data_IF_880637895196
#
_entry.id   IF_880637895196
#
_cell.length_a   1.000
_cell.length_b   1.000
_cell.length_c   1.000
_cell.angle_alpha   90.00
_cell.angle_beta   90.00
_cell.angle_gamma   90.00
#
_symmetry.space_group_name_H-M   'P 1'
#
loop_
_entity.id
_entity.type
_entity.pdbx_description
1 polymer ?
#
# COMPACT_ATOMS: atom_id res chain seq x y z
N UNK A 1 -12.17 26.57 15.83
CA UNK A 1 -11.89 24.81 15.17
C UNK A 1 -11.99 24.83 13.41
N UNK A 2 -13.50 25.21 13.41
CA UNK A 2 -13.63 24.99 11.97
C UNK A 2 -13.57 25.48 10.99
N UNK A 3 -13.16 26.83 10.90
CA UNK A 3 -12.91 27.84 9.95
C UNK A 3 -11.37 28.15 9.51
N UNK A 4 -10.65 27.25 10.19
CA UNK A 4 -9.10 27.07 9.42
C UNK A 4 -9.41 26.04 8.39
N UNK A 5 -9.61 25.08 8.50
CA UNK A 5 -10.06 23.34 7.64
C UNK A 5 -11.13 24.19 6.76
N UNK A 6 -11.77 25.39 6.83
CA UNK A 6 -13.19 25.45 5.99
C UNK A 6 -12.27 26.36 4.80
N UNK A 7 -11.00 27.29 5.57
CA UNK A 7 -10.08 27.99 4.54
C UNK A 7 -9.53 27.48 3.39
N UNK A 8 -9.01 25.93 3.82
CA UNK A 8 -8.21 24.88 2.93
C UNK A 8 -8.41 24.40 2.06
N UNK A 9 -10.40 23.63 2.32
CA UNK A 9 -10.95 23.56 1.67
C UNK A 9 -11.66 24.83 0.51
N UNK A 10 -11.37 25.90 0.39
CA UNK A 10 -12.07 26.41 -0.11
C UNK A 10 -10.74 27.12 -1.20
N UNK A 11 -9.67 27.02 -0.87
CA UNK A 11 -8.24 27.00 -1.64
C UNK A 11 -8.42 26.02 -2.68
N UNK A 12 -8.98 24.02 -1.67
CA UNK A 12 -8.65 23.27 -2.92
C UNK A 12 -10.11 23.67 -3.84
N UNK A 13 -10.93 23.85 -3.08
CA UNK A 13 -12.16 24.22 -4.10
C UNK A 13 -12.32 25.00 -5.34
N UNK A 14 -11.16 26.08 -5.43
CA UNK A 14 -11.19 26.79 -6.37
C UNK A 14 -10.33 25.83 -7.82
N UNK A 15 -9.46 25.38 -7.36
CA UNK A 15 -8.55 24.53 -8.30
C UNK A 15 -10.18 23.10 -8.76
N UNK A 16 -10.80 22.67 -8.18
CA UNK A 16 -11.40 21.30 -8.25
C UNK A 16 -11.85 21.06 -9.95
N UNK A 17 -12.60 22.44 -10.72
CA UNK A 17 -12.76 22.59 -12.32
C UNK A 17 -11.67 21.68 -12.69
N UNK A 18 -10.21 22.01 -12.53
CA UNK A 18 -9.02 21.97 -13.23
C UNK A 18 -8.59 20.59 -13.05
N UNK A 19 -8.54 19.63 -11.96
CA UNK A 19 -7.89 18.45 -11.62
C UNK A 19 -8.87 17.40 -12.46
N UNK A 20 -10.37 17.38 -12.64
CA UNK A 20 -10.81 17.04 -14.08
C UNK A 20 -11.51 17.13 -15.03
N UNK A 21 -10.39 17.67 -15.75
CA UNK A 21 -11.39 18.15 -16.61
C UNK A 21 -12.56 17.68 -17.59
N UNK A 22 -12.13 16.20 -18.06
CA UNK A 22 -12.70 15.50 -18.77
C UNK A 22 -13.89 14.56 -17.55
N UNK A 23 -13.81 14.61 -16.54
CA UNK A 23 -14.45 13.80 -15.94
C UNK A 23 -15.31 14.92 -14.72
N UNK A 24 -16.13 15.11 -15.26
CA UNK A 24 -17.00 16.37 -13.73
C UNK A 24 -17.58 15.44 -13.01
N UNK A 25 -18.06 14.58 -13.08
CA UNK A 25 -18.21 13.49 -11.26
C UNK A 25 -17.47 13.35 -10.68
N UNK A 26 -16.47 13.07 -10.50
CA UNK A 26 -15.18 13.14 -9.31
C UNK A 26 -15.12 14.39 -9.15
N UNK A 27 -15.29 15.78 -9.43
CA UNK A 27 -14.84 16.80 -8.82
C UNK A 27 -15.79 17.17 -7.35
N UNK A 28 -17.22 15.99 -7.23
CA UNK A 28 -17.65 16.76 -5.72
C UNK A 28 -17.35 15.58 -5.29
N UNK A 29 -17.15 14.22 -5.44
CA UNK A 29 -16.21 12.98 -4.99
C UNK A 29 -15.64 13.70 -4.00
N UNK A 30 -14.43 14.24 -4.95
CA UNK A 30 -12.82 14.83 -4.43
C UNK A 30 -13.42 15.87 -3.15
N UNK A 31 -14.00 16.73 -3.47
CA UNK A 31 -14.19 18.09 -2.36
C UNK A 31 -15.32 17.18 -1.11
N UNK A 32 -15.99 16.45 -1.22
CA UNK A 32 -16.78 15.15 -0.27
C UNK A 32 -15.34 14.61 0.54
N UNK A 33 -14.53 13.99 -0.29
CA UNK A 33 -13.52 12.73 0.84
C UNK A 33 -12.74 14.04 1.18
N UNK A 34 -12.30 15.05 0.82
CA UNK A 34 -11.30 15.99 1.43
C UNK A 34 -12.01 17.07 2.52
N UNK A 35 -13.12 17.20 2.26
CA UNK A 35 -13.92 17.64 3.50
C UNK A 35 -14.16 16.68 4.89
N UNK A 36 -14.07 15.63 4.49
CA UNK A 36 -14.30 14.46 4.98
C UNK A 36 -13.15 14.17 5.93
N UNK A 37 -11.41 14.18 5.27
CA UNK A 37 -10.35 13.89 5.57
C UNK A 37 -10.54 15.64 6.32
N UNK A 38 -10.71 16.52 6.24
CA UNK A 38 -10.56 17.63 6.89
C UNK A 38 -11.39 17.44 8.12
N UNK A 39 -12.16 17.15 8.47
CA UNK A 39 -13.18 17.12 10.22
C UNK A 39 -12.50 15.84 10.95
N UNK A 40 -12.11 14.95 10.45
CA UNK A 40 -11.21 14.03 11.13
C UNK A 40 -10.05 14.05 11.50
N UNK A 41 -9.08 15.11 11.03
CA UNK A 41 -7.72 15.85 11.25
C UNK A 41 -8.39 17.16 12.29
N UNK A 42 -9.39 17.87 12.17
CA UNK A 42 -9.41 18.98 12.21
C UNK A 42 -10.32 18.37 14.57
N UNK A 43 -10.42 17.31 14.55
CA UNK A 43 -10.06 16.79 15.55
C UNK A 43 -9.13 16.65 16.68
N UNK A 44 -7.87 16.56 15.47
CA UNK A 44 -6.64 16.23 16.67
C UNK A 44 -5.99 17.09 16.65
N UNK A 45 -5.93 18.18 16.80
CA UNK A 45 -5.35 19.69 17.04
C UNK A 45 -5.22 21.31 16.26
N UNK A 46 -4.76 22.01 17.28
CA UNK A 46 -4.88 24.15 16.32
C UNK A 46 -3.81 23.62 15.66
N UNK A 47 -3.68 23.91 14.49
CA UNK A 47 -2.32 25.07 13.65
C UNK A 47 -2.37 26.43 14.33
N UNK A 48 -1.37 26.50 15.19
CA UNK A 48 -0.73 28.01 15.12
C UNK A 48 -1.15 29.09 13.56
N UNK A 49 -2.07 30.26 14.56
CA UNK A 49 -2.08 31.16 13.28
C UNK A 49 -1.25 31.45 12.30
N UNK A 50 0.25 31.54 12.19
CA UNK A 50 1.32 31.37 11.35
C UNK A 50 2.06 30.33 10.25
N UNK A 51 1.59 28.87 11.10
CA UNK A 51 1.33 27.86 10.39
C UNK A 51 0.36 27.20 9.20
N UNK A 52 -0.88 28.18 10.00
CA UNK A 52 -1.72 28.33 8.69
C UNK A 52 -1.31 29.12 7.95
N UNK A 53 -1.32 30.20 8.39
CA UNK A 53 -0.98 31.53 7.10
C UNK A 53 0.15 30.72 6.07
N UNK A 54 0.79 30.20 6.98
CA UNK A 54 2.36 29.75 5.90
C UNK A 54 1.90 28.60 4.86
N UNK A 55 1.05 27.70 6.06
CA UNK A 55 0.75 26.25 4.77
C UNK A 55 -0.90 26.98 3.88
N UNK A 56 -1.53 27.91 3.95
CA UNK A 56 -2.27 28.59 3.06
C UNK A 56 -1.36 28.63 2.16
N UNK A 57 -0.64 30.08 1.85
CA UNK A 57 0.18 30.29 1.12
C UNK A 57 0.97 29.22 0.54
N UNK A 58 1.57 28.30 1.04
CA UNK A 58 2.68 27.09 0.30
C UNK A 58 1.06 26.33 -0.28
N UNK A 59 0.66 26.17 -0.06
CA UNK A 59 -0.86 24.92 -0.79
C UNK A 59 -1.12 26.18 -2.04
N UNK A 60 -1.53 27.30 -2.14
CA UNK A 60 -2.17 28.06 -3.01
C UNK A 60 -0.86 27.85 -3.75
N UNK A 61 0.48 28.02 -4.00
CA UNK A 61 1.41 28.58 -4.95
C UNK A 61 1.45 26.86 -5.32
N UNK A 62 1.65 26.22 -4.71
CA UNK A 62 1.81 24.95 -5.73
C UNK A 62 0.92 24.38 -6.19
N UNK A 63 -0.92 24.66 -6.29
CA UNK A 63 -1.68 24.57 -7.08
C UNK A 63 -1.77 25.56 -7.88
N UNK A 64 -1.35 26.55 -7.98
CA UNK A 64 -1.07 27.56 -8.98
C UNK A 64 0.10 27.58 -10.26
N UNK A 65 1.00 26.80 -9.51
CA UNK A 65 2.24 25.98 -10.34
C UNK A 65 1.45 24.93 -10.88
N UNK A 66 0.76 23.93 -10.25
CA UNK A 66 0.34 22.34 -11.27
C UNK A 66 -0.91 22.32 -11.96
N UNK A 67 -1.54 24.38 -11.90
CA UNK A 67 -3.19 23.93 -12.78
C UNK A 67 -2.70 25.46 -13.65
N UNK A 68 -1.78 25.97 -13.49
CA UNK A 68 -1.72 27.65 -14.07
C UNK A 68 -2.47 28.72 -12.65
N UNK A 69 -2.08 29.95 -12.65
CA UNK A 69 -2.34 30.90 -11.91
C UNK A 69 -4.27 31.32 -12.29
N UNK A 70 -4.59 31.44 -11.74
CA UNK A 70 -6.08 31.58 -11.77
C UNK A 70 -6.28 33.07 -12.09
N UNK A 71 -6.75 33.65 -13.07
CA UNK A 71 -6.98 35.03 -14.29
C UNK A 71 -8.15 35.40 -13.40
N UNK A 72 -8.82 36.49 -12.75
CA UNK A 72 -9.74 36.86 -12.14
C UNK A 72 -10.97 36.65 -13.63
N UNK A 73 -11.76 36.38 -12.91
CA UNK A 73 -13.20 36.29 -14.26
C UNK A 73 -13.20 38.01 -13.56
N UNK A 74 -12.89 38.81 -14.60
CA UNK A 74 -13.31 39.87 -15.16
C UNK A 74 -15.07 40.13 -16.35
N UNK A 75 -16.13 40.26 -14.71
CA UNK A 75 -17.41 40.92 -15.81
C UNK A 75 -18.35 40.44 -16.15
N UNK A 76 -19.47 39.71 -15.49
CA UNK A 76 -20.93 40.01 -15.76
C UNK A 76 -21.47 40.02 -14.94
N UNK A 77 -22.13 41.06 -14.60
CA UNK A 77 -23.25 41.14 -13.61
C UNK A 77 -24.10 40.64 -12.84
N UNK A 78 -24.38 40.41 -11.78
CA UNK A 78 -25.45 41.23 -10.47
C UNK A 78 -25.52 40.68 -8.97
N UNK A 79 -25.49 41.94 -8.25
CA UNK A 79 -25.74 42.03 -7.21
C UNK A 79 -25.76 40.81 -6.27
N UNK A 80 -25.18 40.62 -5.37
CA UNK A 80 -25.58 41.45 -3.82
C UNK A 80 -24.42 41.18 -2.61
N UNK A 81 -24.15 42.42 -2.02
CA UNK A 81 -23.45 42.71 -0.52
C UNK A 81 -22.70 41.47 0.46
N UNK A 82 -21.55 41.33 1.11
CA UNK A 82 -20.73 42.97 1.34
C UNK A 82 -19.60 41.94 1.74
N UNK A 83 -18.39 43.05 1.85
CA UNK A 83 -17.79 43.43 2.82
C UNK A 83 -16.23 42.92 2.79
N UNK A 84 -15.13 43.44 2.50
CA UNK A 84 -13.87 43.18 2.62
C UNK A 84 -13.49 43.77 3.90
N UNK A 85 -12.12 42.98 4.24
CA UNK A 85 -11.41 43.77 5.61
C UNK A 85 -10.28 42.87 5.37
N UNK A 86 -9.02 43.68 5.99
CA UNK A 86 -7.90 43.51 6.67
C UNK A 86 -6.79 42.29 6.30
N UNK A 87 -5.71 42.28 5.40
CA UNK A 87 -5.10 41.78 5.87
C UNK A 87 -3.37 42.41 5.74
N UNK A 88 -3.44 43.98 5.48
CA UNK A 88 -2.66 44.90 5.59
C UNK A 88 -2.37 45.37 6.93
N UNK A 89 -1.90 44.39 7.92
CA UNK A 89 -1.47 45.51 8.79
C UNK A 89 -0.40 44.40 9.86
N UNK A 90 0.95 45.45 10.10
CA UNK A 90 1.20 45.07 11.51
C UNK A 90 2.17 43.35 11.83
N UNK A 91 3.63 44.18 12.03
CA UNK A 91 4.42 44.23 12.61
C UNK A 91 4.37 42.73 13.43
N UNK A 92 5.50 42.56 14.53
CA UNK A 92 6.19 41.45 15.48
C UNK A 92 6.66 42.30 16.79
N UNK A 93 5.93 41.77 17.86
CA UNK A 93 7.31 40.95 18.95
C UNK A 93 5.99 40.00 19.99
N UNK A 94 7.14 39.51 20.49
CA UNK A 94 6.94 39.20 22.05
C UNK A 94 6.89 38.08 22.71
N UNK A 95 7.65 37.35 23.21
CA UNK A 95 7.76 35.75 24.08
C UNK A 95 6.71 36.20 25.14
N UNK A 96 5.96 34.80 25.76
CA UNK A 96 6.05 34.22 27.43
C UNK A 96 5.07 33.30 27.12
N UNK A 97 6.13 32.29 27.99
CA UNK A 97 5.72 30.57 28.09
C UNK A 97 4.14 30.77 28.98
N UNK A 98 3.72 29.29 29.36
CA UNK A 98 3.90 28.43 30.06
C UNK A 98 2.97 27.49 29.93
N UNK A 99 3.28 26.18 30.34
CA UNK A 99 2.83 24.82 30.43
C UNK A 99 2.50 24.50 32.13
N UNK A 100 1.51 23.71 32.95
CA UNK A 100 1.39 22.20 33.18
C UNK A 100 0.29 21.63 32.53
N UNK A 101 0.19 19.88 33.16
CA UNK A 101 1.28 19.18 34.10
C UNK A 101 0.75 18.12 34.39
N UNK A 102 1.08 16.85 34.23
CA UNK A 102 0.48 15.50 35.08
C UNK A 102 -0.07 14.31 34.20
N UNK A 103 -0.41 13.42 33.98
CA UNK A 103 1.03 12.03 35.00
C UNK A 103 0.14 10.89 34.70
N UNK A 104 1.45 9.74 34.99
CA UNK A 104 1.16 8.20 34.09
C UNK A 104 0.33 7.09 35.06
N UNK A 105 -0.68 6.84 34.82
CA UNK A 105 -1.12 5.22 35.42
C UNK A 105 -1.20 4.12 34.35
N UNK A 106 -0.86 2.82 34.46
CA UNK A 106 -0.88 1.97 33.52
C UNK A 106 -2.00 1.14 34.56
N UNK A 107 -2.90 0.03 34.07
CA UNK A 107 -2.45 -1.40 34.42
C UNK A 107 -3.08 -2.08 33.14
N UNK A 108 -2.21 -3.27 33.09
CA UNK A 108 -2.48 -4.93 32.29
C UNK A 108 -3.77 -5.15 32.25
N UNK A 109 -4.06 -6.10 31.30
CA UNK A 109 -5.07 -6.59 31.00
C UNK A 109 -5.07 -7.42 29.47
N UNK A 110 -4.67 -8.99 30.24
CA UNK A 110 -6.10 -10.10 29.83
C UNK A 110 -6.51 -10.41 28.40
N UNK A 111 -6.31 -11.24 28.16
CA UNK A 111 -7.08 -11.82 26.06
C UNK A 111 -8.21 -11.47 26.51
N UNK A 112 -8.96 -10.99 24.90
CA UNK A 112 -10.41 -11.68 24.79
C UNK A 112 -10.19 -12.09 23.23
N UNK A 113 -10.75 -13.51 23.46
CA UNK A 113 -10.86 -14.50 21.65
C UNK A 113 -11.91 -14.04 21.04
N UNK A 114 -11.72 -13.24 19.82
CA UNK A 114 -13.10 -12.66 19.06
C UNK A 114 -12.96 -13.73 17.80
N UNK A 115 -13.71 -15.16 17.38
CA UNK A 115 -13.78 -15.90 16.58
C UNK A 115 -14.66 -14.94 15.22
N UNK A 116 -14.84 -15.09 14.47
CA UNK A 116 -15.87 -14.50 13.13
C UNK A 116 -15.89 -15.90 12.70
N UNK A 117 -17.28 -16.35 12.42
CA UNK A 117 -17.35 -18.12 11.48
C UNK A 117 -18.06 -16.86 10.43
N UNK A 118 -17.69 -16.92 9.35
CA UNK A 118 -17.77 -17.00 7.83
C UNK A 118 -18.37 -17.97 7.11
N UNK A 119 -19.78 -18.52 7.54
CA UNK A 119 -20.26 -19.22 6.70
C UNK A 119 -20.83 -19.50 5.39
N UNK A 120 -20.51 -20.94 4.47
CA UNK A 120 -21.31 -21.10 3.39
C UNK A 120 -21.07 -20.12 2.20
N UNK A 121 -20.26 -20.89 1.31
CA UNK A 121 -20.00 -20.63 0.08
C UNK A 121 -21.57 -21.11 -0.84
N UNK A 122 -22.00 -20.33 -1.30
CA UNK A 122 -23.30 -20.20 -2.51
C UNK A 122 -22.86 -20.51 -3.51
N UNK A 123 -22.47 -21.70 -4.68
CA UNK A 123 -21.67 -22.00 -6.04
C UNK A 123 -22.71 -20.79 -6.72
N UNK A 124 -21.93 -20.26 -7.88
CA UNK A 124 -22.08 -19.84 -9.42
C UNK A 124 -22.41 -21.05 -10.60
N UNK A 125 -23.26 -20.67 -11.06
CA UNK A 125 -23.65 -21.55 -12.26
C UNK A 125 -22.33 -22.03 -13.21
N UNK A 126 -22.27 -22.90 -13.53
CA UNK A 126 -21.06 -23.30 -14.92
C UNK A 126 -20.97 -23.13 -15.80
N UNK A 127 -20.07 -22.28 -16.72
CA UNK A 127 -20.25 -22.21 -18.25
C UNK A 127 -19.91 -23.40 -19.19
N UNK A 128 -20.77 -23.61 -20.24
CA UNK A 128 -20.72 -24.43 -20.64
C UNK A 128 -19.12 -24.73 -21.94
N UNK A 129 -18.83 -26.08 -21.84
CA UNK A 129 -17.51 -26.15 -22.22
C UNK A 129 -18.03 -26.26 -24.13
N UNK A 130 -16.95 -25.90 -24.75
CA UNK A 130 -16.65 -25.79 -26.36
C UNK A 130 -15.89 -24.51 -26.95
N UNK A 131 -14.36 -24.47 -26.76
CA UNK A 131 -13.99 -24.12 -27.95
C UNK A 131 -12.29 -24.68 -27.77
N UNK A 132 -11.88 -25.29 -28.57
CA UNK A 132 -10.13 -25.45 -28.95
C UNK A 132 -9.87 -24.65 -29.57
N UNK A 133 -9.16 -23.68 -29.28
CA UNK A 133 -8.62 -23.03 -30.20
C UNK A 133 -6.79 -22.55 -29.57
N UNK A 134 -5.98 -23.64 -30.59
CA UNK A 134 -4.30 -23.28 -30.55
C UNK A 134 -3.83 -22.28 -30.85
N UNK A 135 -2.61 -21.21 -30.44
CA UNK A 135 -1.97 -20.69 -30.82
C UNK A 135 -2.09 -18.78 -30.63
N UNK A 136 -1.36 -18.50 -30.64
CA UNK A 136 -0.78 -16.50 -31.03
C UNK A 136 -0.81 -15.81 -30.04
N UNK A 137 -0.08 -15.04 -29.54
CA UNK A 137 -0.37 -13.31 -29.07
C UNK A 137 -1.30 -12.83 -29.06
N UNK A 138 -2.54 -12.49 -29.33
CA UNK A 138 -3.34 -11.67 -29.65
C UNK A 138 -3.61 -10.92 -27.94
N UNK A 139 -3.67 -9.63 -28.26
CA UNK A 139 -4.58 -8.87 -26.85
C UNK A 139 -5.30 -8.37 -27.45
N UNK A 140 -6.48 -9.30 -26.66
CA UNK A 140 -8.11 -8.92 -26.34
C UNK A 140 -8.66 -7.81 -25.64
N UNK A 141 -8.86 -7.07 -26.42
CA UNK A 141 -10.08 -5.72 -25.45
C UNK A 141 -11.19 -6.18 -24.93
N UNK A 142 -11.13 -6.13 -23.58
CA UNK A 142 -12.68 -6.55 -23.29
C UNK A 142 -13.52 -5.78 -22.83
N UNK A 143 -14.36 -5.34 -23.65
CA UNK A 143 -15.29 -4.33 -24.11
C UNK A 143 -16.27 -4.39 -22.92
N UNK A 144 -16.88 -3.89 -22.11
CA UNK A 144 -17.79 -3.58 -20.82
C UNK A 144 -18.04 -2.37 -20.96
N UNK A 145 -19.30 -1.51 -21.24
CA UNK A 145 -19.61 -0.35 -21.68
C UNK A 145 -19.23 0.58 -20.54
N UNK A 146 -18.24 1.70 -20.26
CA UNK A 146 -17.65 2.55 -20.18
C UNK A 146 -16.02 2.60 -18.84
N UNK A 147 -15.63 1.22 -19.75
CA UNK A 147 -14.20 0.69 -18.97
C UNK A 147 -13.64 -0.28 -20.09
N UNK A 148 -12.08 0.73 -20.76
CA UNK A 148 -11.89 0.44 -21.72
C UNK A 148 -10.40 -0.17 -21.39
N UNK A 149 -10.78 -1.90 -21.10
CA UNK A 149 -9.59 -2.33 -20.45
C UNK A 149 -8.44 -2.29 -21.54
N UNK A 150 -7.21 -1.77 -20.90
CA UNK A 150 -5.40 -2.15 -22.29
C UNK A 150 -5.18 -3.01 -21.85
N UNK A 151 -4.84 -4.34 -22.15
CA UNK A 151 -3.81 -4.97 -21.25
C UNK A 151 -3.04 -6.23 -22.28
N UNK A 152 -1.88 -6.12 -21.94
CA UNK A 152 -0.74 -6.80 -22.69
C UNK A 152 -1.10 -8.10 -22.00
N UNK A 153 -0.89 -9.52 -22.82
CA UNK A 153 -1.19 -10.87 -22.25
C UNK A 153 0.34 -11.52 -22.44
N UNK A 154 0.86 -11.40 -21.56
CA UNK A 154 1.99 -12.02 -21.79
C UNK A 154 1.77 -13.86 -21.00
N UNK A 155 1.98 -14.41 -22.30
CA UNK A 155 1.52 -16.10 -21.44
C UNK A 155 3.06 -16.79 -20.99
N UNK A 156 3.01 -16.96 -19.64
CA UNK A 156 3.87 -17.60 -19.30
C UNK A 156 3.28 -19.31 -19.34
N UNK A 157 4.52 -20.43 -19.18
CA UNK A 157 4.25 -21.32 -19.18
C UNK A 157 3.44 -22.41 -18.16
N UNK A 158 3.65 -21.70 -17.15
CA UNK A 158 3.40 -21.92 -15.64
C UNK A 158 2.39 -20.94 -14.81
N UNK A 159 1.56 -21.26 -13.91
CA UNK A 159 0.94 -20.23 -13.59
C UNK A 159 1.73 -19.57 -12.50
N UNK A 160 0.99 -18.08 -13.00
CA UNK A 160 1.42 -16.84 -12.26
C UNK A 160 0.96 -17.03 -11.10
N UNK A 161 1.43 -16.87 -9.29
CA UNK A 161 1.20 -16.88 -8.37
C UNK A 161 0.72 -15.63 -7.92
N UNK A 162 1.68 -14.63 -8.00
CA UNK A 162 1.23 -13.43 -7.91
C UNK A 162 2.19 -12.24 -8.57
N UNK A 163 1.26 -11.37 -8.59
CA UNK A 163 2.03 -10.07 -9.10
C UNK A 163 1.80 -8.83 -8.43
N UNK A 164 2.82 -8.10 -8.15
CA UNK A 164 2.77 -7.17 -7.13
C UNK A 164 3.99 -6.20 -8.01
N UNK A 165 3.34 -4.56 -7.55
CA UNK A 165 4.16 -3.44 -7.91
C UNK A 165 4.86 -2.87 -7.34
N UNK A 166 6.18 -2.69 -7.59
CA UNK A 166 6.99 -2.11 -6.71
C UNK A 166 6.33 -0.75 -5.94
N UNK A 167 6.99 -0.50 -4.67
CA UNK A 167 6.14 0.78 -3.60
C UNK A 167 6.39 2.11 -4.65
N UNK A 168 7.77 2.65 -5.13
CA UNK A 168 7.97 4.01 -5.13
C UNK A 168 8.01 3.83 -6.66
N UNK A 169 8.28 2.93 -7.90
CA UNK A 169 8.16 2.61 -9.32
C UNK A 169 7.19 1.92 -9.54
N UNK A 170 6.32 3.47 -10.12
CA UNK A 170 4.83 2.82 -10.94
C UNK A 170 4.79 1.92 -12.05
N UNK A 171 6.13 2.25 -12.80
CA UNK A 171 6.13 1.20 -13.66
C UNK A 171 7.14 0.09 -13.66
N UNK A 172 7.21 -0.21 -12.69
CA UNK A 172 8.31 -1.73 -12.08
C UNK A 172 7.32 -2.46 -11.43
N UNK A 173 6.83 -4.06 -12.04
CA UNK A 173 6.55 -4.68 -11.74
C UNK A 173 6.93 -6.14 -11.47
N UNK A 174 6.56 -6.88 -10.31
CA UNK A 174 7.14 -8.24 -10.21
C UNK A 174 6.23 -9.37 -10.17
N UNK A 175 6.56 -10.47 -10.88
CA UNK A 175 5.30 -11.65 -10.89
C UNK A 175 6.23 -12.99 -10.09
N UNK A 176 5.94 -13.69 -9.78
CA UNK A 176 6.27 -15.25 -9.14
C UNK A 176 5.37 -16.59 -10.11
N UNK A 177 6.22 -17.17 -10.39
CA UNK A 177 5.62 -18.80 -11.32
C UNK A 177 5.93 -19.81 -10.64
N UNK A 178 5.18 -21.01 -10.77
CA UNK A 178 5.46 -22.18 -10.24
C UNK A 178 6.63 -22.89 -11.23
N UNK A 179 7.33 -22.57 -11.94
CA UNK A 179 8.48 -22.56 -12.57
C UNK A 179 9.66 -22.61 -11.99
N UNK A 180 9.63 -21.52 -10.70
CA UNK A 180 10.33 -21.38 -9.97
C UNK A 180 11.10 -20.36 -10.07
N UNK A 181 10.49 -19.78 -10.96
CA UNK A 181 10.80 -18.38 -11.55
C UNK A 181 10.22 -16.85 -11.19
N UNK A 182 10.89 -16.10 -10.52
CA UNK A 182 10.36 -14.52 -10.77
C UNK A 182 11.00 -13.86 -11.63
N UNK A 183 9.84 -12.68 -12.75
CA UNK A 183 10.21 -12.30 -13.70
C UNK A 183 10.12 -10.31 -12.97
N UNK A 184 10.84 -9.85 -13.41
CA UNK A 184 10.65 -8.61 -12.58
C UNK A 184 10.90 -7.67 -14.15
N UNK A 185 9.77 -7.16 -14.49
CA UNK A 185 8.85 -6.25 -15.59
C UNK A 185 8.70 -4.93 -15.43
N UNK A 186 9.72 -3.97 -16.83
CA UNK A 186 8.91 -2.64 -16.47
C UNK A 186 7.89 -2.40 -17.44
N UNK A 187 6.85 -1.84 -17.13
CA UNK A 187 5.66 -1.68 -18.32
C UNK A 187 5.84 -0.60 -18.87
N UNK A 188 6.38 0.50 -18.30
CA UNK A 188 6.82 2.36 -19.03
C UNK A 188 7.85 2.68 -18.75
N UNK A 189 8.57 3.62 -19.59
CA UNK A 189 8.18 4.05 -21.04
C UNK A 189 8.23 2.64 -22.07
N UNK A 190 8.21 2.76 -22.95
CA UNK A 190 7.92 1.66 -24.16
C UNK A 190 7.31 0.51 -24.23
N UNK A 191 7.30 -0.62 -24.88
CA UNK A 191 6.40 -1.68 -24.81
C UNK A 191 6.91 -2.60 -23.47
N UNK A 192 5.96 -2.98 -22.36
CA UNK A 192 6.05 -3.96 -21.42
C UNK A 192 7.34 -4.99 -21.61
N UNK A 193 8.19 -4.78 -21.04
CA UNK A 193 9.40 -5.67 -21.40
C UNK A 193 9.79 -6.60 -20.01
N UNK A 194 10.58 -7.48 -20.02
CA UNK A 194 10.86 -8.42 -18.26
C UNK A 194 12.52 -7.97 -18.79
N UNK A 195 12.65 -7.20 -17.36
CA UNK A 195 14.18 -6.96 -17.22
C UNK A 195 14.81 -7.92 -16.90
N UNK A 196 14.36 -8.57 -15.96
CA UNK A 196 15.30 -9.72 -14.99
C UNK A 196 13.94 -11.09 -15.19
N UNK A 197 15.12 -11.79 -14.72
CA UNK A 197 14.63 -13.41 -14.27
C UNK A 197 15.45 -13.64 -13.35
N UNK A 198 14.83 -13.83 -12.18
CA UNK A 198 15.24 -14.51 -10.69
C UNK A 198 14.92 -15.64 -10.76
N UNK A 199 16.53 -16.70 -10.87
CA UNK A 199 16.04 -18.10 -11.37
C UNK A 199 16.87 -18.63 -10.12
N UNK A 200 16.64 -19.72 -9.59
CA UNK A 200 17.33 -20.04 -8.65
C UNK A 200 16.67 -21.42 -7.66
N UNK A 201 15.40 -20.82 -7.53
CA UNK A 201 14.57 -21.64 -6.53
C UNK A 201 14.40 -22.94 -7.05
N UNK A 202 14.19 -24.06 -6.18
CA UNK A 202 14.55 -25.86 -6.74
C UNK A 202 13.12 -26.23 -7.19
N UNK A 203 12.10 -25.09 -6.60
CA UNK A 203 10.39 -25.96 -6.55
C UNK A 203 10.02 -24.38 -7.06
N UNK A 204 8.18 -24.47 -7.24
CA UNK A 204 7.64 -23.30 -7.73
C UNK A 204 7.79 -21.83 -6.63
N UNK A 205 7.69 -20.99 -6.86
CA UNK A 205 7.54 -19.67 -6.15
C UNK A 205 6.59 -19.60 -5.65
N UNK A 206 6.38 -19.32 -4.07
CA UNK A 206 4.57 -19.66 -3.76
C UNK A 206 4.22 -18.03 -3.25
N UNK A 207 5.42 -17.39 -3.20
CA UNK A 207 4.92 -16.01 -2.58
C UNK A 207 6.29 -15.06 -2.59
N UNK A 208 5.97 -13.49 -2.75
CA UNK A 208 6.94 -12.65 -2.66
C UNK A 208 7.10 -10.92 -2.26
N UNK A 209 7.77 -10.48 -1.74
CA UNK A 209 7.72 -9.22 -1.52
C UNK A 209 8.55 -7.85 -1.71
N UNK A 210 8.16 -7.25 -1.92
CA UNK A 210 9.14 -5.39 -2.18
C UNK A 210 9.75 -5.17 -1.01
N UNK A 211 10.62 -4.98 -0.55
CA UNK A 211 11.04 -4.04 0.38
C UNK A 211 10.33 -2.84 -0.01
N UNK A 212 10.37 -1.55 1.04
CA UNK A 212 9.83 -0.76 0.60
C UNK A 212 10.77 0.29 -0.08
N UNK A 213 12.31 0.02 -0.34
CA UNK A 213 12.47 1.35 -0.98
C UNK A 213 12.93 0.71 -2.29
N UNK A 214 12.27 -0.90 -2.43
CA UNK A 214 12.37 -1.56 -3.71
C UNK A 214 13.99 -2.28 -3.96
N UNK A 215 15.10 -1.72 -3.61
CA UNK A 215 16.25 -2.25 -3.54
C UNK A 215 16.19 -3.64 -3.34
N UNK A 216 15.10 -4.21 -2.51
CA UNK A 216 15.34 -6.04 -2.61
C UNK A 216 14.01 -6.37 -2.62
N UNK A 217 14.18 -7.55 -3.15
CA UNK A 217 13.10 -8.94 -3.34
C UNK A 217 13.49 -10.43 -1.92
N UNK A 218 11.94 -10.31 -2.28
CA UNK A 218 12.12 -10.96 -1.04
C UNK A 218 11.12 -12.53 -1.59
N UNK A 219 11.88 -13.80 -1.77
CA UNK A 219 10.58 -14.79 -2.20
C UNK A 219 10.50 -15.85 -1.60
N UNK A 220 9.44 -16.84 -1.06
CA UNK A 220 9.37 -17.98 -0.85
C UNK A 220 8.71 -18.97 -1.90
N UNK A 221 9.18 -20.38 -1.25
CA UNK A 221 9.03 -21.25 -2.52
C UNK A 221 8.93 -22.49 -1.48
N UNK A 222 8.38 -23.34 -2.33
CA UNK A 222 7.67 -25.20 -2.16
C UNK A 222 8.95 -25.74 -2.02
N UNK A 223 9.92 -25.31 -2.08
CA UNK A 223 11.50 -25.51 -1.55
C UNK A 223 12.23 -25.80 -0.54
N UNK A 224 11.06 -24.80 0.48
CA UNK A 224 11.25 -24.62 1.71
C UNK A 224 12.29 -23.77 2.15
N UNK A 225 12.87 -22.44 0.96
CA UNK A 225 13.65 -22.04 1.16
C UNK A 225 12.83 -20.13 1.23
N UNK A 226 13.49 -19.51 1.72
CA UNK A 226 13.36 -17.66 1.81
C UNK A 226 14.80 -17.48 1.02
N UNK A 227 14.61 -16.75 -0.42
CA UNK A 227 15.42 -16.26 -0.93
C UNK A 227 15.91 -14.41 -0.94
N UNK A 228 16.77 -13.89 -1.03
CA UNK A 228 16.42 -12.41 -1.24
C UNK A 228 17.30 -12.29 -2.05
N UNK A 229 16.69 -11.45 -3.08
CA UNK A 229 17.30 -10.85 -4.45
C UNK A 229 17.72 -9.67 -4.33
N UNK A 230 18.81 -9.06 -5.22
CA UNK A 230 18.53 -7.78 -6.16
C UNK A 230 17.71 -7.80 -7.65
N UNK A 231 16.86 -6.87 -7.22
CA UNK A 231 15.78 -6.54 -8.59
C UNK A 231 16.92 -6.29 -9.59
N UNK A 232 17.73 -5.49 -9.08
CA UNK A 232 18.61 -4.59 -10.35
C UNK A 232 19.75 -5.57 -10.89
N UNK A 233 20.62 -6.30 -10.30
CA UNK A 233 21.25 -7.31 -11.03
C UNK A 233 20.52 -8.71 -11.67
N UNK A 234 19.62 -8.68 -10.80
CA UNK A 234 19.07 -9.95 -10.66
C UNK A 234 19.20 -11.15 -10.02
N UNK A 235 20.44 -10.76 -8.91
CA UNK A 235 21.44 -11.92 -8.37
C UNK A 235 20.49 -12.28 -6.91
N UNK A 236 20.95 -13.41 -7.12
CA UNK A 236 20.51 -14.11 -5.17
C UNK A 236 21.76 -13.46 -4.28
N UNK A 237 21.09 -12.62 -3.47
CA UNK A 237 22.03 -12.46 -2.43
C UNK A 237 22.23 -12.85 -1.35
N UNK A 238 21.06 -13.78 -1.00
CA UNK A 238 21.13 -14.82 0.10
C UNK A 238 19.53 -15.51 -0.13
N UNK A 239 20.17 -16.99 0.70
CA UNK A 239 19.41 -18.12 0.70
C UNK A 239 19.05 -18.99 2.02
N UNK A 240 18.11 -18.94 2.47
CA UNK A 240 17.55 -19.27 4.07
C UNK A 240 16.96 -20.34 3.54
N UNK A 241 17.31 -21.57 4.36
CA UNK A 241 16.34 -22.32 4.13
C UNK A 241 15.41 -22.12 5.49
N UNK A 242 14.26 -23.08 5.43
CA UNK A 242 13.19 -23.01 6.59
C UNK A 242 13.69 -23.73 7.47
N UNK A 243 13.88 -23.81 9.29
CA UNK A 243 14.69 -24.50 10.02
C UNK A 243 14.21 -26.29 10.01
N UNK A 244 12.76 -26.16 9.63
CA UNK A 244 12.18 -27.43 9.40
C UNK A 244 12.13 -28.42 8.45
N UNK A 245 12.55 -27.18 6.97
CA UNK A 245 12.32 -27.91 5.80
C UNK A 245 11.14 -27.70 5.24
N UNK A 246 10.56 -26.97 6.10
CA UNK A 246 9.06 -27.38 5.43
C UNK A 246 8.68 -26.10 4.03
N UNK A 247 7.76 -26.37 3.20
CA UNK A 247 7.03 -25.37 2.10
C UNK A 247 6.53 -23.94 3.12
N UNK A 248 7.80 -23.05 2.42
CA UNK A 248 7.09 -21.75 2.85
C UNK A 248 6.04 -21.24 1.48
N UNK A 249 5.04 -20.43 2.04
CA UNK A 249 3.72 -20.49 1.42
C UNK A 249 3.58 -18.81 1.28
N UNK A 250 3.56 -18.11 1.85
CA UNK A 250 3.64 -16.64 1.86
C UNK A 250 4.87 -16.00 2.80
N UNK A 251 5.15 -14.52 2.14
CA UNK A 251 5.70 -13.82 3.18
C UNK A 251 5.49 -12.05 2.78
N UNK A 252 5.97 -11.20 4.02
CA UNK A 252 5.42 -10.21 3.86
C UNK A 252 6.88 -9.45 4.80
N UNK A 253 6.92 -8.11 4.37
CA UNK A 253 8.05 -7.39 5.12
C UNK A 253 7.62 -6.17 6.37
N UNK A 254 8.05 -6.47 7.13
CA UNK A 254 8.15 -5.75 7.87
C UNK A 254 7.86 -3.92 7.43
N UNK A 255 6.73 -3.49 7.58
CA UNK A 255 7.22 -1.71 7.28
C UNK A 255 7.71 -0.89 8.18
N UNK A 256 8.05 -1.19 8.98
CA UNK A 256 8.63 -0.10 10.04
C UNK A 256 10.27 -0.53 10.11
N UNK A 257 10.55 -2.05 9.88
CA UNK A 257 11.86 -2.15 9.70
C UNK A 257 12.09 -3.05 8.35
N UNK A 258 12.78 -2.52 7.73
CA UNK A 258 13.20 -3.59 6.30
C UNK A 258 14.14 -4.48 6.43
N UNK A 259 14.95 -4.70 7.30
CA UNK A 259 15.56 -5.66 7.94
C UNK A 259 14.92 -6.85 8.52
N UNK A 260 13.83 -6.46 8.75
CA UNK A 260 12.66 -8.07 8.98
C UNK A 260 11.54 -8.54 7.76
N UNK A 261 11.77 -9.85 7.89
CA UNK A 261 10.67 -10.69 7.15
C UNK A 261 9.58 -10.96 7.98
N UNK A 262 8.55 -11.35 7.30
CA UNK A 262 7.67 -12.65 8.11
C UNK A 262 7.60 -13.64 6.90
N UNK A 263 7.55 -14.88 7.29
CA UNK A 263 7.24 -15.85 6.50
C UNK A 263 6.26 -16.58 7.13
N UNK A 264 5.18 -17.40 6.34
CA UNK A 264 4.57 -18.36 6.66
C UNK A 264 4.68 -19.57 5.76
N UNK A 265 4.61 -21.00 6.48
CA UNK A 265 4.45 -21.95 6.34
C UNK A 265 3.34 -22.88 6.44
N UNK A 266 3.89 -24.23 5.13
CA UNK A 266 2.80 -25.21 5.59
C UNK A 266 3.30 -26.21 6.68
N UNK A 267 4.02 -26.13 7.76
CA UNK A 267 3.59 -26.56 9.06
C UNK A 267 3.61 -25.46 10.12
N UNK A 268 2.28 -25.10 9.94
CA UNK A 268 1.60 -23.61 10.65
C UNK A 268 2.23 -22.91 11.54
N UNK A 269 3.82 -22.34 10.91
CA UNK A 269 4.75 -21.81 11.75
C UNK A 269 4.48 -20.28 10.99
N UNK A 270 4.34 -19.34 11.55
CA UNK A 270 4.76 -17.63 11.54
C UNK A 270 6.26 -17.91 11.83
N UNK A 271 7.30 -17.06 10.83
CA UNK A 271 8.44 -16.93 11.63
C UNK A 271 9.02 -15.44 11.23
N UNK A 272 9.48 -14.95 11.87
CA UNK A 272 10.53 -13.81 11.54
C UNK A 272 11.51 -13.82 11.51
N UNK A 273 12.27 -13.21 10.28
CA UNK A 273 13.62 -13.88 9.82
C UNK A 273 14.17 -12.59 9.55
N UNK A 274 15.75 -12.12 9.97
CA UNK A 274 16.47 -10.78 9.70
C UNK A 274 17.07 -11.31 8.22
N UNK A 275 16.50 -10.29 7.19
CA UNK A 275 17.15 -10.53 5.73
C UNK A 275 18.95 -10.36 5.99
N UNK A 276 19.69 -9.78 6.66
CA UNK A 276 20.89 -9.21 6.64
C UNK A 276 21.38 -10.13 7.06
N UNK A 277 20.81 -11.08 8.30
CA UNK A 277 21.89 -11.72 8.61
C UNK A 277 21.32 -13.89 8.38
N UNK A 278 19.87 -13.57 8.11
CA UNK A 278 19.17 -15.00 7.46
C UNK A 278 18.93 -15.58 8.31
N UNK A 279 18.85 -15.03 10.25
CA UNK A 279 18.27 -15.82 11.48
C UNK A 279 17.54 -15.24 11.44
N UNK A 280 16.39 -16.25 12.54
CA UNK A 280 15.32 -16.07 12.85
C UNK A 280 14.99 -14.78 13.71
N UNK A 281 14.34 -14.15 14.00
CA UNK A 281 14.20 -13.61 15.30
C UNK A 281 13.76 -13.94 16.66
N UNK A 282 14.41 -13.27 17.75
CA UNK A 282 14.13 -14.08 19.17
C UNK A 282 12.98 -13.56 19.47
N UNK A 283 12.04 -15.03 19.93
CA UNK A 283 10.40 -14.20 20.31
C UNK A 283 9.84 -14.09 19.13
N UNK A 284 10.14 -13.82 17.31
CA UNK A 284 9.34 -14.00 16.64
C UNK A 284 8.98 -15.37 15.76
N UNK A 285 8.98 -16.11 16.19
CA UNK A 285 7.75 -17.52 16.02
C UNK A 285 6.55 -17.54 16.68
N UNK A 286 5.50 -17.55 15.60
CA UNK A 286 4.14 -18.34 16.02
C UNK A 286 3.41 -19.68 15.50
N UNK A 287 2.83 -19.99 15.98
CA UNK A 287 1.74 -21.08 15.52
C UNK A 287 0.39 -21.03 15.61
N UNK A 288 -0.17 -21.32 14.30
CA UNK A 288 -1.66 -21.50 13.90
C UNK A 288 -2.07 -22.74 13.76
N UNK A 289 -3.36 -23.06 13.45
CA UNK A 289 -4.19 -23.88 13.47
C UNK A 289 -4.04 -24.71 11.86
N UNK A 290 -3.89 -24.11 10.98
CA UNK A 290 -3.43 -24.75 9.63
C UNK A 290 -2.29 -24.24 9.11
N UNK A 291 -2.14 -24.21 7.70
CA UNK A 291 -1.43 -24.27 7.15
C UNK A 291 -1.36 -22.11 6.62
N UNK A 292 -0.08 -21.59 6.69
CA UNK A 292 -0.23 -20.15 6.71
C UNK A 292 -0.28 -19.70 5.17
N UNK A 293 -1.33 -19.49 4.78
CA UNK A 293 -1.52 -18.99 3.59
C UNK A 293 -1.66 -17.26 2.88
N UNK A 294 -1.68 -16.56 4.16
CA UNK A 294 -1.44 -15.24 3.76
C UNK A 294 -1.33 -14.48 5.06
N UNK A 295 -0.46 -13.01 4.80
CA UNK A 295 0.35 -12.54 6.11
C UNK A 295 -0.22 -10.68 5.45
N UNK A 296 -0.44 -9.88 6.71
CA UNK A 296 -0.64 -8.85 6.07
C UNK A 296 -0.60 -8.00 7.12
N UNK A 297 0.23 -6.98 7.14
CA UNK A 297 1.03 -6.14 8.29
C UNK A 297 -0.17 -4.87 8.27
N UNK A 298 -0.77 -4.30 9.52
CA UNK A 298 -1.21 -3.12 9.24
C UNK A 298 -0.87 -2.15 9.44
N UNK A 299 -1.76 -1.09 8.91
CA UNK A 299 -0.63 0.65 8.21
C UNK A 299 0.66 1.10 9.11
N UNK A 300 0.49 0.81 10.21
CA UNK A 300 1.54 1.06 11.32
C UNK A 300 2.94 0.38 11.41
N UNK A 301 2.31 -1.17 10.93
CA UNK A 301 3.25 -2.14 10.99
C UNK A 301 3.86 -2.82 12.14
N UNK A 302 2.59 -2.66 13.36
CA UNK A 302 2.58 -3.23 15.22
C UNK A 302 1.87 -4.45 14.71
N UNK A 303 1.08 -4.44 14.18
CA UNK A 303 0.01 -5.59 14.03
C UNK A 303 -0.06 -6.60 12.79
N UNK A 304 0.42 -8.06 13.07
CA UNK A 304 0.85 -8.93 11.83
C UNK A 304 -0.70 -9.80 11.91
N UNK A 305 -1.29 -9.47 10.66
CA UNK A 305 -2.61 -10.72 10.47
C UNK A 305 -1.89 -11.80 10.24
N UNK A 306 -2.54 -12.93 9.79
CA UNK A 306 -2.10 -14.46 9.35
C UNK A 306 -3.51 -14.91 9.08
N UNK A 307 -3.70 -15.05 7.63
CA UNK A 307 -5.13 -16.46 7.84
C UNK A 307 -4.56 -17.80 7.40
N UNK A 308 -5.16 -19.05 7.59
CA UNK A 308 -4.61 -20.09 7.37
C UNK A 308 -6.01 -21.21 6.72
N UNK A 309 -5.19 -22.16 6.26
CA UNK A 309 -6.27 -23.08 5.25
C UNK A 309 -7.80 -23.64 6.44
N UNK A 310 -7.48 -23.37 7.27
CA UNK A 310 -8.47 -23.86 7.96
C UNK A 310 -9.65 -22.78 8.35
N UNK A 311 -9.80 -21.61 7.71
CA UNK A 311 -10.28 -20.30 7.81
C UNK A 311 -10.60 -19.46 9.19
N UNK A 312 -9.21 -19.73 9.79
CA UNK A 312 -8.60 -19.03 10.91
C UNK A 312 -7.95 -18.28 10.67
N UNK A 313 -8.26 -16.62 11.57
CA UNK A 313 -7.22 -15.31 11.42
C UNK A 313 -6.58 -15.25 12.60
N UNK A 314 -5.17 -15.05 12.60
CA UNK A 314 -4.78 -14.93 13.81
C UNK A 314 -4.31 -13.51 13.55
N UNK A 315 -4.16 -12.60 14.80
CA UNK A 315 -3.36 -11.16 14.99
C UNK A 315 -2.24 -11.89 15.26
N UNK A 316 -0.86 -10.92 15.57
CA UNK A 316 0.13 -11.28 16.55
C UNK A 316 0.90 -9.62 16.54
N UNK A 317 1.45 -9.59 17.93
CA UNK A 317 1.62 -8.17 18.06
C UNK A 317 3.23 -8.21 17.86
N UNK A 318 4.04 -7.43 16.78
CA UNK A 318 5.34 -7.43 16.29
C UNK A 318 5.58 -6.03 17.25
N UNK A 319 6.95 -6.33 17.65
CA UNK A 319 7.77 -4.82 17.97
C UNK A 319 8.77 -5.07 16.95
N UNK A 320 9.18 -3.96 16.23
CA UNK A 320 9.85 -3.30 15.41
C UNK A 320 11.17 -3.46 15.71
N UNK A 321 11.83 -3.63 16.82
CA UNK A 321 12.69 -3.35 17.60
C UNK A 321 13.59 -4.56 18.23
N UNK A 322 12.43 -6.25 18.36
CA UNK A 322 12.83 -7.04 18.83
C UNK A 322 12.81 -8.06 17.81
N UNK A 323 11.71 -7.37 16.90
CA UNK A 323 11.10 -8.88 16.03
C UNK A 323 9.95 -9.94 16.07
#
# INVERSE_FOLDING_TARGET
>A
MAAVWQQVLAVDARYAAYRTPQLPQFRTQYVRRRSQLLRERAQGGHLAGEARRWYLRLRARLLAQRYGALSEPGSCRSALRASRTTLDRMEVPGIHLDTPGGDWGTPGHTWVHVGIHLGGYRELPQRPEGHQDNAGPHGGTWDTPGHTWGGLGHTWAHLVRKVQFAHDERHLLACCSLDGTLSVCRLAPGPPAVLRRLRGHGAGVSDFAWSLSNDVLVSTSLDGTLRLWDPSDGRCIRRVPDPDGAELLCCAFQPLNNNLTVVGSARHMVRVVNISTGKAARGGTGRLPGRVLALCFDSPGRVLWAGDDRGSVSSFLCDPGTG
#
